data_IF_024338930848
#
_entry.id   IF_024338930848
#
_cell.length_a   1.000
_cell.length_b   1.000
_cell.length_c   1.000
_cell.angle_alpha   90.00
_cell.angle_beta   90.00
_cell.angle_gamma   90.00
#
_symmetry.space_group_name_H-M   'P 1'
#
loop_
_entity.id
_entity.type
_entity.pdbx_description
1 polymer ?
#
# COMPACT_ATOMS: atom_id res chain seq x y z
N UNK A 1 -1.73 20.04 9.11
CA UNK A 1 -0.60 20.07 9.53
C UNK A 1 0.36 19.32 8.56
N UNK A 2 1.61 19.46 7.64
CA UNK A 2 2.44 18.83 6.94
C UNK A 2 2.85 17.59 7.39
N UNK A 3 2.35 16.36 7.09
CA UNK A 3 3.17 14.98 7.36
C UNK A 3 4.36 14.23 6.17
N UNK A 4 5.31 14.97 6.80
CA UNK A 4 6.37 14.58 5.44
C UNK A 4 6.70 12.80 5.83
N UNK A 5 5.93 12.11 6.68
CA UNK A 5 6.31 10.99 7.01
C UNK A 5 5.03 10.14 5.86
N UNK A 6 4.11 11.00 5.23
CA UNK A 6 3.33 10.30 4.61
C UNK A 6 3.95 10.47 2.72
N UNK A 7 4.76 10.74 2.55
CA UNK A 7 5.77 11.11 1.66
C UNK A 7 5.19 11.69 0.53
N UNK A 8 4.81 12.78 0.93
CA UNK A 8 3.52 13.84 0.17
C UNK A 8 4.64 15.23 0.55
N UNK A 9 4.68 15.42 -0.85
CA UNK A 9 5.64 16.97 -1.36
C UNK A 9 4.73 17.94 -0.56
N UNK A 10 5.87 18.56 -0.33
CA UNK A 10 5.30 20.08 0.11
C UNK A 10 4.34 21.19 -0.84
N UNK A 11 2.54 20.81 -0.54
CA UNK A 11 1.82 21.32 -1.46
C UNK A 11 1.89 22.40 -1.54
N UNK A 12 2.65 23.63 -1.02
CA UNK A 12 2.84 25.16 -1.19
C UNK A 12 3.31 25.46 -2.41
N UNK A 13 2.54 25.88 -3.52
CA UNK A 13 2.96 26.77 -4.56
C UNK A 13 4.07 27.80 -4.01
N UNK A 14 5.38 28.17 -4.60
CA UNK A 14 6.46 28.94 -4.16
C UNK A 14 5.62 30.20 -4.41
N UNK A 15 5.71 31.71 -3.53
CA UNK A 15 5.03 32.70 -3.88
C UNK A 15 3.79 33.11 -3.77
N UNK A 16 2.48 31.92 -2.77
CA UNK A 16 1.25 32.72 -2.54
C UNK A 16 0.77 32.52 -1.60
N UNK A 17 0.53 33.21 -0.70
CA UNK A 17 -0.08 32.82 0.90
C UNK A 17 -1.72 32.34 1.12
N UNK A 18 -2.36 32.73 -0.69
CA UNK A 18 -4.02 33.02 -0.63
C UNK A 18 -4.39 31.18 -1.13
N UNK A 19 -3.80 30.67 -1.30
CA UNK A 19 -4.24 29.24 -2.16
C UNK A 19 -4.21 27.78 -0.51
N UNK A 20 -5.48 27.44 -0.94
CA UNK A 20 -6.06 26.39 0.20
C UNK A 20 -6.41 25.44 -0.61
N UNK A 21 -5.85 23.76 -0.32
CA UNK A 21 -5.33 22.93 -1.17
C UNK A 21 -6.96 22.35 -1.38
N UNK A 22 -7.87 22.15 -2.42
CA UNK A 22 -9.04 21.39 -2.09
C UNK A 22 -9.25 19.93 -2.00
N UNK A 23 -8.44 19.12 -2.86
CA UNK A 23 -7.96 17.99 -2.79
C UNK A 23 -6.70 17.42 -3.46
N UNK A 24 -5.98 16.18 -3.72
CA UNK A 24 -5.28 15.88 -4.33
C UNK A 24 -5.68 14.45 -4.61
N UNK A 25 -5.18 13.79 -6.29
CA UNK A 25 -5.46 12.52 -6.32
C UNK A 25 -3.91 12.25 -6.69
N UNK A 26 -3.86 11.07 -7.10
CA UNK A 26 -2.88 10.42 -8.14
C UNK A 26 -3.60 9.97 -9.56
N UNK A 27 -2.70 10.98 -10.36
CA UNK A 27 -2.70 11.42 -12.07
C UNK A 27 -3.50 9.84 -12.56
N UNK A 28 -2.93 9.01 -12.69
CA UNK A 28 -3.13 7.80 -12.88
C UNK A 28 -4.17 6.55 -11.84
N UNK A 29 -4.70 7.53 -10.51
CA UNK A 29 -5.66 6.30 -9.90
C UNK A 29 -5.06 5.88 -8.84
N UNK A 30 -3.56 5.30 -8.81
CA UNK A 30 -2.85 4.13 -8.44
C UNK A 30 -1.81 4.65 -7.89
N UNK A 31 -0.85 4.50 -6.46
CA UNK A 31 0.14 4.86 -6.08
C UNK A 31 1.02 3.44 -6.60
N UNK A 32 2.06 3.39 -7.60
CA UNK A 32 2.61 2.56 -8.07
C UNK A 32 3.81 1.58 -6.48
N UNK A 33 3.93 0.73 -6.33
CA UNK A 33 4.76 0.25 -4.87
C UNK A 33 5.63 -1.23 -5.82
N UNK A 34 7.07 -0.86 -5.13
CA UNK A 34 7.53 -2.49 -5.16
C UNK A 34 7.70 -2.81 -3.85
N UNK A 35 7.70 -4.68 -3.44
CA UNK A 35 7.07 -5.01 -2.02
C UNK A 35 8.10 -6.08 -2.25
N UNK A 36 9.33 -6.07 -1.03
CA UNK A 36 9.80 -7.79 -0.88
C UNK A 36 9.21 -7.94 0.72
N UNK A 37 8.44 -9.14 0.46
CA UNK A 37 7.92 -9.94 1.53
C UNK A 37 8.58 -11.19 1.92
N UNK A 38 9.17 -11.33 3.45
CA UNK A 38 9.15 -13.03 3.97
C UNK A 38 8.07 -13.24 4.83
N UNK A 39 8.01 -14.76 4.81
CA UNK A 39 6.90 -14.79 5.41
C UNK A 39 7.02 -16.06 5.79
N UNK A 40 6.03 -16.12 6.73
CA UNK A 40 5.90 -17.81 7.11
C UNK A 40 4.08 -18.03 7.15
N UNK A 41 4.23 -19.39 6.56
CA UNK A 41 2.44 -19.44 6.75
C UNK A 41 2.93 -21.29 7.12
N UNK A 42 1.55 -21.17 8.36
CA UNK A 42 0.97 -22.46 8.64
C UNK A 42 -0.28 -22.69 8.25
N UNK A 43 -0.30 -24.31 7.60
CA UNK A 43 -1.18 -24.85 7.16
C UNK A 43 -2.00 -25.83 8.35
N UNK A 44 -3.13 -25.53 8.96
CA UNK A 44 -3.77 -26.07 9.99
C UNK A 44 -4.56 -27.84 8.85
N UNK A 45 -4.00 -29.02 9.46
CA UNK A 45 -4.64 -29.98 9.11
C UNK A 45 -3.92 -30.24 7.96
N UNK A 46 -2.99 -30.03 7.66
CA UNK A 46 -2.22 -29.89 5.91
C UNK A 46 -2.61 -31.08 4.96
N UNK A 47 -2.46 -32.29 5.77
CA UNK A 47 -3.01 -33.24 5.02
C UNK A 47 -4.43 -33.57 4.10
N UNK A 48 -5.28 -32.71 4.44
CA UNK A 48 -6.89 -32.31 4.51
C UNK A 48 -6.74 -32.05 3.13
N UNK A 49 -7.92 -32.37 2.33
CA UNK A 49 -8.43 -31.22 0.74
C UNK A 49 -8.33 -30.26 1.12
N UNK A 50 -8.91 -29.52 2.23
CA UNK A 50 -9.10 -28.07 2.39
C UNK A 50 -8.31 -28.12 3.82
N UNK A 51 -7.40 -26.95 3.82
CA UNK A 51 -6.56 -26.53 4.68
C UNK A 51 -6.50 -24.72 5.05
N UNK A 52 -7.45 -24.55 6.56
CA UNK A 52 -7.15 -23.17 6.76
C UNK A 52 -5.51 -23.04 6.58
N UNK A 53 -5.16 -21.79 6.64
CA UNK A 53 -4.05 -21.55 7.41
C UNK A 53 -3.87 -20.23 7.88
N UNK A 54 -2.31 -19.76 8.42
CA UNK A 54 -2.09 -18.72 9.59
C UNK A 54 -0.83 -18.08 8.48
N UNK A 55 -0.97 -17.08 8.29
CA UNK A 55 0.66 -16.19 7.84
C UNK A 55 0.85 -14.92 9.01
N UNK A 56 1.98 -14.72 8.65
CA UNK A 56 2.87 -14.17 9.57
C UNK A 56 3.95 -13.66 8.76
N UNK A 57 4.37 -12.34 8.53
CA UNK A 57 5.31 -12.13 7.73
C UNK A 57 6.26 -10.53 7.75
N UNK A 58 6.87 -9.97 7.26
CA UNK A 58 7.67 -8.69 7.26
C UNK A 58 7.74 -8.57 5.70
N UNK A 59 7.66 -7.52 5.10
CA UNK A 59 7.70 -6.46 4.05
C UNK A 59 8.04 -5.28 4.14
N UNK A 60 9.17 -5.13 2.67
CA UNK A 60 10.04 -3.92 2.81
C UNK A 60 8.98 -3.25 1.48
N UNK A 61 8.54 -1.95 1.95
CA UNK A 61 7.50 -1.52 0.55
C UNK A 61 8.43 -0.34 0.28
N UNK A 62 8.63 0.05 -1.00
CA UNK A 62 9.27 1.18 -1.66
C UNK A 62 7.90 2.19 -2.60
N UNK A 63 8.03 2.95 -2.32
CA UNK A 63 7.32 3.76 -2.94
C UNK A 63 8.02 4.11 -4.48
N UNK A 64 7.51 3.96 -5.29
CA UNK A 64 7.93 4.30 -6.69
C UNK A 64 7.17 5.83 -7.30
N UNK A 65 8.22 6.15 -8.16
CA UNK A 65 7.49 7.27 -8.81
C UNK A 65 6.34 7.75 -9.05
N UNK A 66 5.68 8.80 -9.15
CA UNK A 66 4.09 9.06 -9.20
C UNK A 66 3.97 10.15 -9.56
N UNK A 67 3.00 10.83 -10.23
CA UNK A 67 2.40 12.13 -10.20
C UNK A 67 0.79 12.09 -10.05
N UNK A 68 0.81 13.73 -8.93
CA UNK A 68 0.17 13.80 -8.38
C UNK A 68 -1.22 14.78 -8.90
N UNK A 69 -1.88 15.24 -8.94
CA UNK A 69 -2.58 16.44 -9.41
C UNK A 69 -3.08 16.80 -8.18
N UNK A 70 -3.37 17.89 -8.23
CA UNK A 70 -3.49 19.11 -6.80
C UNK A 70 -4.24 20.29 -7.07
N UNK A 71 -5.60 19.97 -7.10
CA UNK A 71 -6.31 21.29 -7.27
C UNK A 71 -6.20 22.42 -6.14
N UNK A 72 -5.94 23.49 -6.46
CA UNK A 72 -5.79 24.65 -5.70
C UNK A 72 -7.37 25.68 -5.79
N UNK A 73 -7.38 26.13 -4.44
CA UNK A 73 -8.72 27.18 -4.74
C UNK A 73 -7.66 28.74 -3.89
N UNK A 74 -8.14 29.10 -4.73
CA UNK A 74 -8.05 31.14 -4.39
C UNK A 74 -9.17 31.52 -3.07
N UNK A 75 -8.45 32.02 -2.08
CA UNK A 75 -9.53 31.63 -0.76
C UNK A 75 -9.81 33.19 -1.08
N UNK A 76 -9.13 33.84 -2.23
CA UNK A 76 -9.92 35.57 -2.30
C UNK A 76 -10.12 35.82 -3.18
N UNK A 77 -10.40 35.02 -4.67
CA UNK A 77 -10.81 35.06 -5.94
C UNK A 77 -11.93 33.87 -6.31
N UNK A 78 -11.50 32.81 -5.49
CA UNK A 78 -12.72 31.67 -5.88
C UNK A 78 -12.12 31.04 -6.75
N UNK A 79 -11.03 31.64 -7.78
CA UNK A 79 -10.61 30.82 -8.70
C UNK A 79 -10.12 29.16 -8.29
N UNK A 80 -10.21 28.45 -9.59
CA UNK A 80 -9.47 26.88 -9.23
C UNK A 80 -8.43 26.68 -9.83
N UNK A 81 -7.43 26.47 -9.92
CA UNK A 81 -6.03 26.22 -10.30
C UNK A 81 -5.71 24.80 -10.27
N UNK A 82 -5.47 23.76 -11.61
CA UNK A 82 -5.04 22.47 -11.21
C UNK A 82 -3.58 22.60 -11.68
N UNK A 83 -2.65 21.79 -10.99
CA UNK A 83 -1.67 21.67 -11.29
C UNK A 83 -0.91 19.92 -10.94
N UNK A 84 -0.41 19.75 -11.59
CA UNK A 84 0.99 18.27 -11.67
C UNK A 84 1.65 18.40 -10.76
N UNK A 85 2.01 17.34 -9.96
CA UNK A 85 3.32 17.57 -8.96
C UNK A 85 4.24 16.18 -8.91
N UNK A 86 5.23 16.38 -9.42
CA UNK A 86 5.87 14.98 -9.19
C UNK A 86 6.38 14.29 -7.74
N UNK A 87 5.98 13.26 -7.66
CA UNK A 87 6.42 12.46 -6.24
C UNK A 87 7.87 12.02 -6.57
N UNK A 88 8.55 12.25 -6.12
CA UNK A 88 10.10 11.23 -6.82
C UNK A 88 10.02 9.62 -6.07
N UNK A 89 10.92 8.95 -5.88
CA UNK A 89 10.87 7.93 -5.72
C UNK A 89 11.41 7.91 -4.29
N UNK A 90 11.15 7.44 -2.83
CA UNK A 90 11.26 7.33 -1.81
C UNK A 90 12.16 6.10 -1.66
N UNK A 91 13.43 6.49 -1.29
CA UNK A 91 14.58 5.50 -1.04
C UNK A 91 14.21 4.74 -0.01
N UNK A 92 13.80 5.58 1.13
CA UNK A 92 13.31 4.86 2.47
C UNK A 92 12.59 3.67 2.10
N UNK A 93 12.16 2.48 2.59
CA UNK A 93 11.53 1.08 2.67
C UNK A 93 10.42 1.60 3.85
N UNK A 94 9.27 1.32 3.76
CA UNK A 94 8.20 1.24 4.74
C UNK A 94 8.54 -0.09 5.36
N UNK A 95 9.12 -0.62 6.65
CA UNK A 95 8.71 -1.27 7.53
C UNK A 95 7.70 -2.25 7.67
N UNK A 96 6.65 -3.31 6.84
CA UNK A 96 5.06 -3.67 7.42
C UNK A 96 5.33 -5.14 8.16
N UNK A 97 4.69 -5.04 9.18
CA UNK A 97 4.62 -6.38 9.56
C UNK A 97 2.79 -7.21 8.47
N UNK A 98 3.31 -8.25 7.85
CA UNK A 98 2.17 -8.76 7.15
C UNK A 98 1.46 -9.72 8.16
N UNK A 99 0.21 -9.89 8.50
CA UNK A 99 -0.81 -10.77 8.87
C UNK A 99 -1.60 -11.34 7.78
N UNK A 100 -1.93 -12.67 7.69
CA UNK A 100 -2.60 -13.24 6.79
C UNK A 100 -3.19 -14.58 7.17
N UNK A 101 -4.84 -14.89 7.14
CA UNK A 101 -5.54 -15.76 7.12
C UNK A 101 -6.12 -16.40 5.45
N UNK A 102 -6.44 -17.58 5.47
CA UNK A 102 -7.14 -18.26 3.81
C UNK A 102 -7.18 -19.64 4.17
N UNK A 103 -7.21 -20.17 3.42
CA UNK A 103 -7.69 -21.71 2.57
C UNK A 103 -6.93 -22.03 1.45
N UNK A 104 -6.54 -23.18 1.67
CA UNK A 104 -5.52 -24.05 0.64
C UNK A 104 -6.72 -25.14 -0.09
N UNK A 105 -7.04 -25.24 -0.66
CA UNK A 105 -7.65 -26.41 -1.09
C UNK A 105 -6.73 -27.20 -2.42
N UNK A 106 -6.42 -28.37 -2.25
CA UNK A 106 -5.73 -29.41 -3.12
C UNK A 106 -6.58 -30.01 -4.22
N UNK A 107 -5.99 -29.22 -5.35
CA UNK A 107 -6.53 -29.87 -6.55
C UNK A 107 -6.41 -31.66 -7.11
N UNK A 108 -4.66 -31.78 -6.72
CA UNK A 108 -4.43 -32.86 -6.58
C UNK A 108 -3.22 -33.13 -6.24
N UNK A 109 -2.33 -33.47 -6.43
CA UNK A 109 -0.55 -34.14 -5.95
C UNK A 109 0.42 -32.98 -6.01
N UNK A 110 0.27 -31.97 -6.77
CA UNK A 110 1.27 -31.19 -7.12
C UNK A 110 0.25 -29.80 -7.19
N UNK A 111 -0.71 -29.75 -7.13
CA UNK A 111 -1.52 -28.67 -7.46
C UNK A 111 -2.45 -28.04 -6.74
N UNK A 112 -2.30 -26.79 -5.76
CA UNK A 112 -2.82 -26.39 -4.87
C UNK A 112 -3.90 -24.75 -5.27
N UNK A 113 -4.89 -24.54 -5.13
CA UNK A 113 -5.04 -23.31 -4.97
C UNK A 113 -5.51 -22.34 -3.51
N UNK A 114 -5.05 -21.13 -3.45
CA UNK A 114 -5.26 -20.45 -2.28
C UNK A 114 -5.76 -19.64 -2.24
N UNK A 115 -6.81 -18.65 -1.50
CA UNK A 115 -7.62 -17.84 -1.60
C UNK A 115 -7.49 -17.53 0.31
N UNK A 116 -7.38 -16.03 0.19
CA UNK A 116 -7.03 -15.54 1.62
C UNK A 116 -7.42 -14.07 1.95
N UNK A 117 -7.36 -12.94 2.87
CA UNK A 117 -7.36 -12.01 3.57
C UNK A 117 -5.91 -11.91 4.04
N UNK A 118 -5.36 -10.80 3.30
CA UNK A 118 -4.28 -9.90 4.20
C UNK A 118 -4.09 -8.89 4.82
N UNK A 119 -3.40 -8.45 5.94
CA UNK A 119 -3.44 -7.21 6.47
C UNK A 119 -2.11 -6.79 6.61
N UNK A 120 -1.93 -5.60 6.12
CA UNK A 120 -0.38 -5.26 6.47
C UNK A 120 -0.56 -4.07 7.20
N UNK A 121 0.30 -3.96 8.38
CA UNK A 121 0.99 -2.21 9.02
C UNK A 121 1.94 -2.19 9.12
N UNK A 122 2.41 -0.72 9.40
CA UNK A 122 3.07 0.13 9.51
C UNK A 122 4.29 0.12 10.63
N UNK A 123 5.55 -0.46 10.68
CA UNK A 123 6.29 -1.25 12.10
C UNK A 123 6.81 0.32 12.33
N UNK A 124 7.22 1.37 12.04
CA UNK A 124 8.30 2.77 12.06
C UNK A 124 6.83 3.34 13.07
N UNK A 125 7.29 3.82 14.38
CA UNK A 125 6.09 4.68 14.83
C UNK A 125 6.24 6.06 15.03
N UNK A 126 7.87 6.52 13.99
CA UNK A 126 7.80 7.70 13.76
C UNK A 126 6.86 8.31 12.75
N UNK A 127 6.37 7.31 11.31
CA UNK A 127 5.54 6.76 10.37
C UNK A 127 4.18 6.93 10.94
N UNK A 128 3.67 7.54 12.01
CA UNK A 128 2.02 7.32 12.22
C UNK A 128 1.39 8.12 11.23
N UNK A 129 0.06 7.70 11.03
CA UNK A 129 -0.75 8.04 10.12
C UNK A 129 -0.76 7.01 8.58
N UNK A 130 0.22 6.15 7.90
CA UNK A 130 0.18 5.33 7.27
C UNK A 130 -0.65 4.84 7.36
N UNK A 131 -2.11 4.32 6.48
CA UNK A 131 -3.13 3.29 6.51
C UNK A 131 -2.52 1.82 6.32
N UNK A 132 -3.57 1.20 7.24
CA UNK A 132 -3.52 -0.04 7.16
C UNK A 132 -3.72 -0.64 5.71
N UNK A 133 -3.15 -1.57 5.02
CA UNK A 133 -3.62 -2.12 3.64
C UNK A 133 -4.30 -3.77 3.78
N UNK A 134 -5.07 -3.45 3.72
CA UNK A 134 -6.34 -4.94 3.31
C UNK A 134 -6.01 -5.48 1.98
N UNK A 135 -5.82 -6.76 1.78
CA UNK A 135 -5.29 -7.53 0.31
C UNK A 135 -6.31 -8.78 0.49
N UNK A 136 -6.89 -9.00 -0.37
CA UNK A 136 -7.34 -10.10 -1.12
C UNK A 136 -6.08 -11.23 -1.55
N UNK A 137 -6.05 -12.41 -1.18
CA UNK A 137 -4.96 -12.93 -1.98
C UNK A 137 -4.99 -14.08 -2.65
N UNK A 138 -5.25 -13.98 -3.76
CA UNK A 138 -5.80 -16.04 -4.34
C UNK A 138 -4.50 -16.12 -5.49
N UNK A 139 -4.47 -17.61 -5.63
CA UNK A 139 -3.38 -17.72 -5.96
C UNK A 139 -3.48 -18.85 -6.62
N UNK A 140 -2.47 -20.06 -7.34
CA UNK A 140 -2.17 -21.01 -7.90
C UNK A 140 -1.07 -21.56 -7.43
N UNK A 141 -0.78 -22.55 -6.88
CA UNK A 141 0.57 -22.66 -6.24
C UNK A 141 0.86 -24.42 -6.51
N UNK A 142 2.21 -24.77 -7.10
CA UNK A 142 2.75 -25.91 -7.51
C UNK A 142 4.05 -26.59 -6.21
N UNK A 143 3.42 -27.74 -5.99
CA UNK A 143 4.00 -28.30 -4.69
C UNK A 143 5.05 -29.42 -5.64
N UNK A 144 5.92 -29.43 -5.48
CA UNK A 144 7.29 -30.21 -5.87
C UNK A 144 7.25 -31.24 -5.08
#
# INVERSE_FOLDING_TARGET
>A
EYHESLGLPPFKPKGVDTFSIRYYETEEHLKPTLQFALGFRYWIAAQRKLSPYLGLGYAMQWQLPYELKVEYIDVVQGNNRESSVHVPFDRSPLPMLDLGIGILYKIGQHWRLQTGLGMQYELDPERRGIPYYWSWRNGVLYAF
#
